data_IF_765459453234
#
_entry.id   IF_765459453234
#
_cell.length_a   1.000
_cell.length_b   1.000
_cell.length_c   1.000
_cell.angle_alpha   90.00
_cell.angle_beta   90.00
_cell.angle_gamma   90.00
#
_symmetry.space_group_name_H-M   'P 1'
#
loop_
_entity.id
_entity.type
_entity.pdbx_description
1 polymer ?
#
# COMPACT_ATOMS: atom_id res chain seq x y z
N UNK A 1 62.03 -10.22 32.38
CA UNK A 1 61.02 -11.12 32.75
C UNK A 1 59.58 -10.30 32.48
N UNK A 2 58.73 -10.64 31.78
CA UNK A 2 56.99 -10.79 31.52
C UNK A 2 56.45 -11.22 32.36
N UNK A 3 55.62 -10.49 33.29
CA UNK A 3 55.25 -11.18 34.71
C UNK A 3 53.76 -12.11 33.98
N UNK A 4 53.68 -12.72 33.89
CA UNK A 4 53.16 -13.91 32.94
C UNK A 4 51.39 -13.37 34.03
N UNK A 5 51.53 -13.02 35.18
CA UNK A 5 50.26 -12.85 35.76
C UNK A 5 49.31 -11.33 35.45
N UNK A 6 50.27 -10.91 35.16
CA UNK A 6 49.28 -8.91 34.82
C UNK A 6 48.60 -9.18 33.65
N UNK A 7 49.05 -9.92 32.44
CA UNK A 7 48.93 -10.30 30.74
C UNK A 7 47.49 -10.82 30.58
N UNK A 8 47.52 -12.05 31.97
CA UNK A 8 46.26 -12.47 32.07
C UNK A 8 44.93 -11.57 32.44
N UNK A 9 45.18 -10.74 32.98
CA UNK A 9 43.72 -10.04 33.69
C UNK A 9 43.59 -8.44 33.19
N UNK A 10 44.26 -8.39 32.41
CA UNK A 10 44.21 -6.98 31.23
C UNK A 10 43.82 -7.96 29.75
N UNK A 11 43.39 -9.33 29.86
CA UNK A 11 43.27 -9.67 28.60
C UNK A 11 41.81 -10.33 28.70
N UNK A 12 41.75 -11.03 30.17
CA UNK A 12 40.42 -11.36 30.54
C UNK A 12 39.55 -10.07 30.96
N UNK A 13 39.75 -8.74 31.32
CA UNK A 13 39.31 -7.49 31.16
C UNK A 13 39.15 -6.94 30.08
N UNK A 14 39.65 -7.03 29.09
CA UNK A 14 39.30 -6.81 27.63
C UNK A 14 38.34 -7.86 26.93
N UNK A 15 38.27 -8.95 27.38
CA UNK A 15 37.44 -10.35 26.65
C UNK A 15 36.13 -10.02 27.40
N UNK A 16 35.76 -9.84 28.87
CA UNK A 16 34.49 -9.15 29.09
C UNK A 16 34.06 -7.93 29.18
N UNK A 17 34.90 -7.17 28.63
CA UNK A 17 34.54 -5.87 28.08
C UNK A 17 34.27 -6.06 26.72
N UNK A 18 34.35 -6.90 25.95
CA UNK A 18 34.08 -7.25 24.76
C UNK A 18 32.72 -8.21 24.64
N UNK A 19 32.23 -8.50 25.39
CA UNK A 19 31.61 -9.49 26.06
C UNK A 19 30.41 -8.50 26.07
N UNK A 20 30.25 -7.27 27.19
CA UNK A 20 29.89 -6.16 27.30
C UNK A 20 29.23 -5.19 26.39
N UNK A 21 30.05 -5.23 25.53
CA UNK A 21 29.56 -4.69 23.91
C UNK A 21 28.57 -5.90 22.90
N UNK A 22 28.77 -6.91 23.41
CA UNK A 22 27.62 -7.64 22.33
C UNK A 22 26.79 -7.51 22.84
N UNK A 23 25.58 -6.68 22.17
CA UNK A 23 23.97 -6.37 22.02
C UNK A 23 23.77 -7.55 22.32
N UNK A 24 22.18 -7.90 23.19
CA UNK A 24 21.66 -9.36 23.19
C UNK A 24 20.55 -9.13 22.04
N UNK A 25 20.04 -10.33 22.03
CA UNK A 25 18.87 -10.38 21.09
C UNK A 25 17.57 -9.61 21.45
N UNK A 26 17.54 -9.55 23.27
CA UNK A 26 16.91 -8.62 23.49
C UNK A 26 16.74 -7.06 22.99
N UNK A 27 18.45 -6.94 23.14
CA UNK A 27 18.20 -5.55 22.97
C UNK A 27 18.21 -4.55 21.88
N UNK A 28 18.44 -6.00 20.86
CA UNK A 28 18.16 -5.75 19.66
C UNK A 28 15.91 -5.84 19.10
N UNK A 29 15.88 -6.27 19.79
CA UNK A 29 14.26 -6.28 19.67
C UNK A 29 13.91 -4.85 20.38
N UNK A 30 14.54 -4.16 21.53
CA UNK A 30 14.35 -3.02 21.97
C UNK A 30 14.86 -2.02 21.04
N UNK A 31 16.13 -2.08 20.22
CA UNK A 31 16.37 -0.60 19.40
C UNK A 31 14.84 -0.90 18.40
N UNK A 32 14.63 -2.20 17.88
CA UNK A 32 13.33 -2.23 16.77
C UNK A 32 12.55 -1.72 17.28
N UNK A 33 11.48 -1.85 18.27
CA UNK A 33 10.49 -1.34 19.04
C UNK A 33 10.82 0.09 19.12
N UNK A 34 11.71 0.45 19.84
CA UNK A 34 11.86 2.21 20.26
C UNK A 34 11.70 2.76 18.84
N UNK A 35 12.88 2.62 17.99
CA UNK A 35 12.69 3.38 16.44
C UNK A 35 11.06 3.12 15.45
N UNK A 36 10.46 1.94 15.85
CA UNK A 36 9.45 1.70 15.32
C UNK A 36 7.86 2.69 15.83
N UNK A 37 8.04 2.48 17.36
CA UNK A 37 7.51 3.55 18.17
C UNK A 37 8.35 4.82 17.91
N UNK A 38 8.64 5.13 17.61
CA UNK A 38 9.26 6.31 17.24
C UNK A 38 8.64 7.25 16.15
N UNK A 39 8.61 6.58 14.89
CA UNK A 39 8.31 6.61 13.44
C UNK A 39 7.07 6.88 13.88
N UNK A 40 6.40 5.56 14.57
CA UNK A 40 4.42 6.18 14.41
C UNK A 40 3.91 7.05 15.48
N UNK A 41 4.89 7.27 16.53
CA UNK A 41 4.63 8.57 17.17
C UNK A 41 4.82 9.95 16.59
N UNK A 42 5.92 9.91 15.69
CA UNK A 42 6.05 10.93 14.53
C UNK A 42 4.99 11.20 13.72
N UNK A 43 4.31 9.82 12.89
CA UNK A 43 3.21 10.18 12.32
C UNK A 43 2.26 10.51 12.97
N UNK A 44 1.79 10.19 13.99
CA UNK A 44 0.67 10.86 14.55
C UNK A 44 0.30 11.95 14.82
N UNK A 45 1.96 12.42 15.09
CA UNK A 45 1.85 14.05 15.62
C UNK A 45 2.01 14.71 14.37
N UNK A 46 2.13 14.29 13.22
CA UNK A 46 2.58 14.91 11.94
C UNK A 46 0.69 15.17 11.46
N UNK A 47 0.06 14.03 11.50
CA UNK A 47 -1.61 13.95 11.20
C UNK A 47 -2.28 14.81 12.49
N UNK A 48 -2.05 15.20 13.34
CA UNK A 48 -2.18 16.35 14.48
C UNK A 48 -3.28 15.49 15.10
N UNK A 49 -2.89 14.03 15.31
CA UNK A 49 -3.56 13.06 16.11
C UNK A 49 -2.82 12.31 16.94
N UNK A 50 -2.39 13.02 17.87
CA UNK A 50 -1.04 12.51 18.90
C UNK A 50 -2.01 12.17 19.93
N UNK A 51 -3.37 12.56 20.34
CA UNK A 51 -4.53 12.14 21.19
C UNK A 51 -5.36 11.08 21.18
N UNK A 52 -5.02 10.27 19.95
CA UNK A 52 -5.28 9.05 19.75
C UNK A 52 -5.24 7.86 20.71
N UNK A 53 -3.53 8.20 21.05
CA UNK A 53 -3.17 7.19 21.99
C UNK A 53 -3.20 7.19 23.22
N UNK A 54 -3.85 8.19 23.95
CA UNK A 54 -4.42 7.88 25.37
C UNK A 54 -6.06 7.93 25.45
N UNK A 55 -7.01 7.95 24.18
CA UNK A 55 -7.96 8.00 23.74
C UNK A 55 -8.78 6.55 23.95
N UNK A 56 -8.04 5.72 23.31
CA UNK A 56 -8.20 4.46 22.89
C UNK A 56 -8.56 3.16 23.99
N UNK A 57 -8.19 3.83 25.82
CA UNK A 57 -8.93 3.63 26.85
C UNK A 57 -10.24 3.96 26.99
N UNK A 58 -11.23 4.69 26.22
CA UNK A 58 -12.36 5.57 26.82
C UNK A 58 -13.27 4.56 25.70
N UNK A 59 -13.02 4.05 24.87
CA UNK A 59 -14.65 3.54 23.96
C UNK A 59 -14.79 2.30 24.65
N UNK A 60 -16.18 2.27 25.54
CA UNK A 60 -16.70 1.21 25.94
C UNK A 60 -17.74 0.78 24.33
N UNK A 61 -17.38 -0.49 24.80
CA UNK A 61 -18.04 -1.01 23.47
C UNK A 61 -19.55 -2.03 24.12
N UNK A 62 -20.41 -1.27 24.04
CA UNK A 62 -21.69 -1.89 24.32
C UNK A 62 -21.60 -3.28 24.92
N UNK A 63 -21.26 -3.55 26.35
CA UNK A 63 -21.44 -5.09 27.08
C UNK A 63 -19.86 -5.09 27.40
N UNK A 64 -19.44 -4.49 27.78
CA UNK A 64 -17.76 -4.43 27.88
C UNK A 64 -17.70 -3.83 29.50
N UNK A 65 -17.68 -3.94 30.65
CA UNK A 65 -17.54 -3.40 31.86
C UNK A 65 -16.58 -3.03 32.48
N UNK A 66 -15.47 -2.09 32.05
CA UNK A 66 -14.42 -1.87 31.75
C UNK A 66 -13.85 -1.16 30.07
N UNK A 67 -12.72 -0.58 30.00
CA UNK A 67 -13.07 0.12 29.13
C UNK A 67 -12.07 -1.08 27.87
N UNK A 68 -12.34 -1.10 26.57
CA UNK A 68 -12.07 -2.28 25.63
C UNK A 68 -10.34 -1.65 25.34
N UNK A 69 -9.84 -2.66 25.13
CA UNK A 69 -8.10 -2.67 24.65
C UNK A 69 -8.19 -2.16 23.40
N UNK A 70 -7.52 -1.27 22.74
CA UNK A 70 -7.38 -0.96 21.55
C UNK A 70 -7.68 -2.09 20.11
N UNK A 71 -6.54 -3.19 20.66
CA UNK A 71 -6.46 -4.48 19.50
C UNK A 71 -7.86 -4.85 19.79
N UNK A 72 -8.52 -4.84 20.64
CA UNK A 72 -10.15 -5.76 20.79
C UNK A 72 -11.16 -4.74 19.78
N UNK A 73 -11.08 -3.09 19.86
CA UNK A 73 -11.68 -2.49 19.14
C UNK A 73 -11.66 -2.57 17.89
N UNK A 74 -10.46 -2.77 17.52
CA UNK A 74 -9.70 -2.85 16.01
C UNK A 74 -10.47 -3.85 15.52
N UNK A 75 -10.57 -5.07 16.54
CA UNK A 75 -11.16 -6.14 15.85
C UNK A 75 -12.48 -6.82 15.84
N UNK A 76 -13.38 -5.13 16.57
CA UNK A 76 -14.38 -5.49 16.52
C UNK A 76 -14.86 -4.39 15.24
N UNK A 77 -14.28 -3.67 15.13
CA UNK A 77 -14.74 -2.38 13.90
C UNK A 77 -14.23 -3.28 12.69
N UNK A 78 -13.24 -3.91 12.15
CA UNK A 78 -13.01 -4.46 11.26
C UNK A 78 -13.93 -5.84 11.20
N UNK A 79 -14.01 -6.89 12.00
CA UNK A 79 -14.81 -8.10 11.66
C UNK A 79 -15.95 -7.81 11.45
N UNK A 80 -16.88 -7.05 12.71
CA UNK A 80 -18.36 -7.22 13.53
C UNK A 80 -19.11 -6.26 12.30
N UNK A 81 -18.40 -4.77 11.47
CA UNK A 81 -18.83 -3.49 11.34
C UNK A 81 -18.46 -3.26 9.62
N UNK A 82 -17.63 -4.31 9.29
CA UNK A 82 -16.59 -4.53 7.86
C UNK A 82 -15.96 -2.83 7.51
N UNK A 83 -15.45 -1.62 8.70
CA UNK A 83 -15.35 -0.67 8.38
C UNK A 83 -14.13 -0.81 8.45
N UNK A 84 -13.35 -0.21 6.76
CA UNK A 84 -11.58 0.04 7.13
C UNK A 84 -11.27 1.17 7.86
N UNK A 85 -10.39 0.64 8.86
CA UNK A 85 -9.27 1.78 9.59
C UNK A 85 -8.20 2.45 8.95
N UNK A 86 -8.61 3.26 9.39
CA UNK A 86 -7.42 4.47 8.62
C UNK A 86 -6.28 4.39 9.26
N UNK A 87 -5.07 4.04 8.77
CA UNK A 87 -3.61 4.34 8.89
C UNK A 87 -3.53 4.13 10.40
N UNK A 88 -3.46 5.35 10.55
CA UNK A 88 -3.68 6.07 12.74
C UNK A 88 -4.24 5.12 13.52
N UNK A 89 -5.20 4.44 13.35
CA UNK A 89 -5.85 2.93 14.12
C UNK A 89 -4.33 2.02 14.09
N UNK A 90 -3.95 1.79 13.36
CA UNK A 90 -2.92 0.82 13.26
C UNK A 90 -1.62 1.43 13.93
N UNK A 91 -1.74 2.71 13.81
CA UNK A 91 -0.17 2.70 14.49
C UNK A 91 -0.24 2.89 15.98
N UNK A 92 -1.72 3.62 16.10
CA UNK A 92 -2.06 3.45 17.69
C UNK A 92 -1.69 2.42 18.54
N UNK A 93 -1.94 1.05 17.50
CA UNK A 93 -2.46 0.21 17.94
C UNK A 93 -0.92 -0.73 17.85
N UNK A 94 0.17 -0.37 17.33
CA UNK A 94 1.52 -1.06 16.95
C UNK A 94 1.83 -0.01 18.29
N UNK A 95 1.79 1.20 18.44
CA UNK A 95 2.80 2.09 20.05
C UNK A 95 2.73 0.65 21.35
N UNK A 96 1.04 0.62 21.21
CA UNK A 96 0.62 0.17 22.67
C UNK A 96 0.90 -1.38 22.17
N UNK A 97 0.96 -1.89 21.46
CA UNK A 97 1.85 -3.89 21.63
C UNK A 97 3.16 -3.32 21.47
N UNK A 98 3.71 -2.73 20.98
CA UNK A 98 5.07 -2.45 21.98
C UNK A 98 5.24 -2.41 23.15
N UNK A 99 4.53 -1.28 23.46
CA UNK A 99 4.74 -1.28 24.92
C UNK A 99 4.51 -2.90 25.89
N UNK A 100 3.63 -3.10 25.64
CA UNK A 100 3.03 -4.93 25.77
C UNK A 100 4.16 -5.87 26.11
N UNK A 101 5.01 -6.14 24.26
CA UNK A 101 6.00 -6.76 24.08
C UNK A 101 6.87 -6.48 24.70
N UNK A 102 7.22 -5.22 25.35
CA UNK A 102 8.07 -4.63 25.99
C UNK A 102 7.96 -5.74 27.98
N UNK A 103 6.97 -4.91 28.10
CA UNK A 103 6.76 -5.92 29.34
C UNK A 103 6.49 -7.46 29.70
N UNK A 104 6.14 -8.09 28.47
CA UNK A 104 5.93 -9.39 28.46
C UNK A 104 7.40 -9.81 28.12
N UNK A 105 8.50 -9.52 27.31
CA UNK A 105 10.07 -9.97 27.39
C UNK A 105 10.39 -9.70 28.83
N UNK A 106 10.10 -7.86 29.91
CA UNK A 106 10.89 -7.83 30.90
C UNK A 106 10.24 -9.16 32.33
N UNK A 107 8.93 -9.59 32.17
CA UNK A 107 8.27 -10.49 32.79
C UNK A 107 9.32 -12.10 32.56
N UNK A 108 9.85 -12.09 31.26
CA UNK A 108 10.01 -13.50 31.08
C UNK A 108 9.39 -14.37 30.37
N UNK A 109 7.78 -13.83 29.85
CA UNK A 109 6.36 -14.81 29.52
C UNK A 109 7.09 -14.89 28.32
N UNK A 110 7.88 -15.86 27.27
CA UNK A 110 8.00 -16.07 25.70
C UNK A 110 6.70 -16.08 25.27
N UNK A 111 5.98 -17.12 25.53
CA UNK A 111 4.65 -17.34 25.12
C UNK A 111 3.51 -15.94 24.62
N UNK A 112 3.53 -14.88 25.66
CA UNK A 112 2.68 -13.75 25.39
C UNK A 112 3.65 -12.97 24.43
N UNK A 113 4.70 -12.72 24.84
CA UNK A 113 5.89 -11.65 24.29
C UNK A 113 5.78 -12.34 22.48
N UNK A 114 5.69 -13.69 22.05
CA UNK A 114 5.79 -14.36 20.82
C UNK A 114 4.21 -13.73 19.96
N UNK A 115 3.29 -14.08 21.18
CA UNK A 115 1.93 -13.62 20.58
C UNK A 115 2.00 -11.81 20.30
N UNK A 116 2.05 -11.36 21.30
CA UNK A 116 2.57 -9.75 21.09
C UNK A 116 3.19 -9.06 19.90
N UNK A 117 4.19 -9.88 19.86
CA UNK A 117 5.08 -9.87 18.73
C UNK A 117 4.73 -9.88 16.81
N UNK A 118 3.66 -10.64 16.95
CA UNK A 118 3.29 -11.51 15.97
C UNK A 118 1.79 -10.68 15.46
N UNK A 119 1.03 -9.88 16.30
CA UNK A 119 0.41 -8.70 16.08
C UNK A 119 0.67 -7.72 15.90
N UNK A 120 1.85 -7.21 16.90
CA UNK A 120 2.36 -6.11 16.49
C UNK A 120 2.94 -6.41 15.09
N UNK A 121 3.69 -6.69 14.43
CA UNK A 121 3.94 -7.22 12.60
C UNK A 121 2.78 -7.15 12.13
N UNK A 122 1.69 -7.71 12.42
CA UNK A 122 0.23 -7.43 11.56
C UNK A 122 0.18 -5.92 11.79
N UNK A 123 0.13 -5.15 12.94
CA UNK A 123 -0.68 -4.11 12.61
C UNK A 123 0.57 -3.10 11.77
N UNK A 124 1.58 -3.25 11.60
CA UNK A 124 2.98 -2.61 10.88
C UNK A 124 2.17 -2.84 9.52
N UNK A 125 2.02 -4.36 9.31
CA UNK A 125 1.63 -4.49 7.76
C UNK A 125 0.42 -4.26 7.64
N UNK A 126 -0.45 -3.77 8.04
CA UNK A 126 -2.05 -3.45 7.97
C UNK A 126 -1.67 -1.97 7.94
N UNK A 127 -0.53 -1.22 8.57
CA UNK A 127 0.01 0.26 8.20
C UNK A 127 0.39 0.60 6.88
N UNK A 128 1.18 -0.30 6.28
CA UNK A 128 1.35 -0.04 5.31
C UNK A 128 0.46 -0.32 4.12
N UNK A 129 0.04 -1.53 4.45
CA UNK A 129 -1.27 -1.43 3.15
C UNK A 129 -2.66 -0.28 3.22
N UNK A 130 -2.88 -0.07 4.12
CA UNK A 130 -3.56 1.18 4.17
C UNK A 130 -3.53 2.38 3.70
N UNK A 131 -1.54 2.70 3.94
CA UNK A 131 -0.88 4.05 3.12
C UNK A 131 -1.02 3.29 1.34
N UNK A 132 -0.71 2.00 1.14
CA UNK A 132 -0.46 2.14 -0.44
C UNK A 132 -2.00 1.84 -0.81
N UNK A 133 -3.10 1.29 -0.23
CA UNK A 133 -4.16 0.75 -1.59
C UNK A 133 -4.37 2.21 -1.97
N UNK A 134 -4.75 3.38 -0.99
CA UNK A 134 -5.43 4.31 -1.99
C UNK A 134 -4.47 4.52 -2.81
N UNK A 135 -3.13 4.51 -3.21
CA UNK A 135 -2.70 5.06 -4.72
C UNK A 135 -2.57 3.91 -5.30
N UNK A 136 -2.81 3.03 -5.08
CA UNK A 136 -3.07 1.75 -6.01
C UNK A 136 -4.39 2.00 -6.61
N UNK A 137 -5.61 2.24 -5.89
CA UNK A 137 -6.82 2.84 -6.38
C UNK A 137 -6.70 4.11 -7.47
N UNK A 138 -5.94 4.91 -6.68
CA UNK A 138 -6.06 6.37 -7.53
C UNK A 138 -5.65 5.89 -9.39
N UNK A 139 -4.54 5.29 -9.02
CA UNK A 139 -3.54 4.55 -9.94
C UNK A 139 -4.49 3.87 -10.99
N UNK A 140 -5.13 2.60 -11.09
CA UNK A 140 -6.14 2.22 -11.23
C UNK A 140 -7.22 2.74 -12.05
N UNK A 141 -7.66 3.94 -11.16
CA UNK A 141 -8.67 4.65 -11.52
C UNK A 141 -8.39 5.67 -13.06
N UNK A 142 -7.34 6.35 -12.45
CA UNK A 142 -6.82 6.75 -13.92
C UNK A 142 -6.62 6.14 -14.98
N UNK A 143 -5.86 4.74 -15.00
CA UNK A 143 -5.35 4.10 -16.10
C UNK A 143 -7.00 3.83 -16.38
N UNK A 144 -7.96 3.41 -15.63
CA UNK A 144 -9.48 2.92 -16.60
C UNK A 144 -10.21 4.17 -17.31
N UNK A 145 -9.92 5.24 -16.51
CA UNK A 145 -10.67 6.68 -17.48
C UNK A 145 -10.10 7.10 -18.65
N UNK A 146 -8.52 6.83 -18.97
CA UNK A 146 -7.82 6.92 -19.98
C UNK A 146 -8.42 6.01 -21.39
N UNK A 147 -8.73 4.61 -20.32
CA UNK A 147 -9.09 3.50 -21.04
C UNK A 147 -10.42 3.94 -22.13
N UNK A 148 -11.09 4.33 -21.07
CA UNK A 148 -12.74 4.46 -21.49
C UNK A 148 -12.61 5.38 -22.55
N UNK A 149 -11.73 6.60 -21.83
CA UNK A 149 -11.57 7.73 -23.05
C UNK A 149 -11.43 7.61 -24.69
N UNK A 150 -9.87 6.47 -24.51
CA UNK A 150 -9.80 6.36 -25.57
C UNK A 150 -10.66 5.07 -26.85
N UNK A 151 -11.30 4.07 -25.58
CA UNK A 151 -12.51 3.21 -26.24
C UNK A 151 -13.38 4.60 -26.81
N UNK A 152 -14.00 5.11 -25.92
CA UNK A 152 -15.00 6.25 -26.96
C UNK A 152 -14.70 7.05 -27.75
N UNK A 153 -13.93 7.06 -28.01
CA UNK A 153 -12.95 8.11 -28.87
C UNK A 153 -12.67 7.16 -30.53
N UNK A 154 -12.34 5.76 -30.43
CA UNK A 154 -11.74 4.84 -31.20
C UNK A 154 -13.67 4.60 -31.60
N UNK A 155 -14.19 4.43 -30.97
CA UNK A 155 -16.08 4.22 -31.32
C UNK A 155 -16.64 5.30 -31.79
N UNK A 156 -15.98 6.28 -31.63
CA UNK A 156 -16.45 7.73 -32.55
C UNK A 156 -15.78 7.71 -34.02
N UNK A 157 -14.28 7.63 -33.77
CA UNK A 157 -13.84 7.58 -35.17
C UNK A 157 -14.89 6.70 -36.11
N UNK A 158 -14.10 5.51 -35.63
CA UNK A 158 -15.00 4.21 -36.55
C UNK A 158 -16.53 4.79 -37.29
N UNK A 159 -17.44 4.71 -36.27
CA UNK A 159 -19.02 5.59 -36.61
C UNK A 159 -18.96 6.73 -37.48
N UNK A 160 -17.53 7.26 -37.82
CA UNK A 160 -17.86 8.60 -38.66
C UNK A 160 -17.13 8.06 -40.19
N UNK A 161 -16.06 7.03 -40.04
CA UNK A 161 -15.06 6.67 -40.89
C UNK A 161 -16.20 5.24 -41.53
N UNK A 162 -17.02 4.89 -41.11
CA UNK A 162 -17.99 3.76 -42.08
C UNK A 162 -18.99 3.75 -43.08
N UNK A 163 -19.66 5.28 -43.11
CA UNK A 163 -20.34 5.76 -43.92
C UNK A 163 -19.84 6.32 -45.09
N UNK A 164 -18.20 6.80 -45.15
CA UNK A 164 -17.67 7.82 -45.78
C UNK A 164 -16.54 6.12 -46.54
N UNK A 165 -16.40 5.40 -45.77
CA UNK A 165 -16.02 4.23 -46.76
C UNK A 165 -16.92 3.27 -47.41
N UNK A 166 -18.05 2.60 -46.82
CA UNK A 166 -19.22 2.66 -47.57
C UNK A 166 -19.41 3.37 -48.91
N UNK A 167 -19.92 4.46 -48.57
CA UNK A 167 -20.12 5.32 -49.86
C UNK A 167 -18.92 5.45 -51.01
N UNK A 168 -17.44 4.85 -50.82
CA UNK A 168 -16.30 4.25 -52.18
C UNK A 168 -16.79 3.27 -52.16
N UNK A 169 -17.38 2.20 -51.98
CA UNK A 169 -17.29 0.78 -51.70
C UNK A 169 -18.57 0.56 -52.75
N UNK A 170 -19.66 1.50 -52.66
CA UNK A 170 -20.82 1.55 -53.40
C UNK A 170 -20.49 2.37 -54.73
N UNK A 171 -19.44 2.93 -54.88
CA UNK A 171 -18.49 3.20 -56.28
C UNK A 171 -17.42 2.52 -57.00
N UNK A 172 -17.76 0.97 -56.89
CA UNK A 172 -16.71 0.00 -57.17
C UNK A 172 -15.38 0.45 -56.83
N UNK A 173 -15.27 1.11 -55.23
CA UNK A 173 -13.12 1.43 -55.37
C UNK A 173 -13.28 -0.03 -54.39
N UNK A 174 -11.41 -0.23 -54.83
CA UNK A 174 -11.01 -1.60 -53.92
C UNK A 174 -11.21 -1.09 -52.48
N UNK A 175 -11.22 -2.07 -51.81
CA UNK A 175 -10.99 -2.02 -50.40
C UNK A 175 -9.72 -0.99 -49.92
N UNK A 176 -8.90 -1.59 -50.30
CA UNK A 176 -7.35 -0.88 -50.38
C UNK A 176 -7.92 0.79 -51.35
N UNK A 177 -8.48 1.08 -52.06
CA UNK A 177 -8.39 2.28 -52.41
C UNK A 177 -9.70 3.24 -51.64
N UNK A 178 -10.70 2.15 -51.22
CA UNK A 178 -12.10 3.25 -50.35
C UNK A 178 -11.03 3.11 -49.30
N UNK A 179 -10.51 2.94 -48.15
CA UNK A 179 -9.55 3.17 -46.88
C UNK A 179 -8.98 4.03 -47.27
N UNK A 180 -7.79 4.08 -48.63
CA UNK A 180 -7.19 5.42 -48.84
C UNK A 180 -8.16 7.26 -48.98
N UNK A 181 -9.24 6.81 -49.65
CA UNK A 181 -9.47 7.95 -49.81
C UNK A 181 -10.60 8.24 -48.50
N UNK A 182 -10.77 7.55 -47.83
CA UNK A 182 -11.75 7.75 -46.11
C UNK A 182 -10.76 8.20 -45.34
N UNK A 183 -9.24 7.78 -45.26
CA UNK A 183 -8.06 8.65 -44.43
C UNK A 183 -8.53 10.04 -45.10
N UNK A 184 -8.33 10.41 -45.73
CA UNK A 184 -8.30 11.80 -46.72
C UNK A 184 -9.05 12.45 -46.32
N UNK A 185 -10.41 11.69 -46.41
CA UNK A 185 -11.55 13.01 -46.04
C UNK A 185 -11.98 12.99 -44.56
N UNK A 186 -11.77 12.00 -43.53
CA UNK A 186 -11.02 11.92 -42.21
C UNK A 186 -10.67 12.87 -41.65
N UNK A 187 -9.37 13.07 -42.90
CA UNK A 187 -8.95 14.33 -42.15
C UNK A 187 -8.77 15.65 -42.64
N UNK A 188 -10.03 15.50 -43.93
CA UNK A 188 -10.67 16.99 -44.54
C UNK A 188 -11.58 17.20 -43.64
N UNK A 189 -12.66 16.41 -43.07
CA UNK A 189 -13.79 17.17 -42.97
C UNK A 189 -13.96 16.88 -41.58
N UNK A 190 -13.07 16.21 -40.64
CA UNK A 190 -13.05 16.09 -39.26
C UNK A 190 -11.96 16.02 -38.58
N UNK A 191 -10.63 16.19 -39.20
CA UNK A 191 -9.48 16.57 -38.31
C UNK A 191 -9.10 15.52 -38.47
N UNK A 192 -9.34 14.28 -38.58
CA UNK A 192 -9.20 12.67 -38.09
C UNK A 192 -7.88 12.46 -38.79
N UNK A 193 -7.00 12.23 -38.46
CA UNK A 193 -5.31 12.05 -39.30
C UNK A 193 -4.93 10.39 -38.90
N UNK A 194 -5.67 9.65 -39.45
CA UNK A 194 -5.15 8.28 -39.04
C UNK A 194 -5.19 7.53 -41.07
N UNK A 195 -3.42 6.57 -40.86
CA UNK A 195 -3.30 5.91 -41.91
C UNK A 195 -4.57 5.00 -42.39
N UNK A 196 -4.20 4.47 -43.32
CA UNK A 196 -5.02 3.76 -44.45
C UNK A 196 -5.23 2.24 -44.06
N UNK A 197 -3.98 1.73 -43.13
CA UNK A 197 -4.02 0.28 -42.50
C UNK A 197 -5.42 0.40 -41.09
N UNK A 198 -4.98 1.76 -40.35
CA UNK A 198 -6.58 1.43 -39.52
C UNK A 198 -7.76 1.57 -40.08
N UNK A 199 -8.04 2.32 -40.92
CA UNK A 199 -9.28 2.01 -41.60
C UNK A 199 -9.92 1.09 -42.10
N UNK A 200 -8.78 0.12 -42.58
CA UNK A 200 -8.85 -1.46 -42.79
C UNK A 200 -9.00 -2.17 -41.62
N UNK A 201 -8.71 -2.07 -40.58
CA UNK A 201 -8.52 -2.64 -39.04
C UNK A 201 -9.79 -2.27 -38.69
N UNK A 202 -10.24 -1.37 -38.32
CA UNK A 202 -11.60 -0.53 -38.51
C UNK A 202 -12.98 -1.86 -38.81
N UNK A 203 -12.46 -2.04 -40.20
CA UNK A 203 -13.62 -2.22 -40.66
C UNK A 203 -14.21 -4.20 -40.94
N UNK A 204 -12.48 -4.62 -39.94
CA UNK A 204 -12.17 -6.10 -39.68
C UNK A 204 -12.92 -6.26 -38.28
N UNK A 205 -13.33 -5.72 -37.48
CA UNK A 205 -13.57 -5.84 -36.36
C UNK A 205 -15.39 -5.78 -35.82
N UNK A 206 -16.07 -6.64 -35.50
CA UNK A 206 -16.91 -6.56 -35.28
C UNK A 206 -17.01 -6.02 -33.83
N UNK A 207 -18.01 -5.05 -33.99
CA UNK A 207 -18.53 -4.08 -32.54
C UNK A 207 -18.66 -4.58 -31.10
N UNK A 208 -17.84 -4.74 -30.44
CA UNK A 208 -18.24 -5.15 -29.17
C UNK A 208 -19.38 -4.38 -28.35
#
# INVERSE_FOLDING_TARGET
MFNKEEVKTETLEEFFSGLKSIKTAKDHIFDYIDSSVTFFEDYLKEKELPHIYPKCYEYEIEGSNGGAHLPEILKYITQDKGIKLQPEWYAASFIQRAHELREWIEKGDIFEAVQCALHLEKDRSDFNLSNLEPKILAGKSRVSEASKMKMKTATKNQSLAKPIFNSFIEKDFSKSRAALHTAKRLKKDHGINVPKSTILDWRGKKLI
#
